data_IF_335624276470
#
_entry.id   IF_335624276470
#
_cell.length_a   1.000
_cell.length_b   1.000
_cell.length_c   1.000
_cell.angle_alpha   90.00
_cell.angle_beta   90.00
_cell.angle_gamma   90.00
#
_symmetry.space_group_name_H-M   'P 1'
#
loop_
_entity.id
_entity.type
_entity.pdbx_description
1 polymer ?
#
# COMPACT_ATOMS: atom_id res chain seq x y z
N UNK A 1 6.79 -17.31 21.84
CA UNK A 1 5.90 -17.54 21.04
C UNK A 1 4.28 -16.79 21.10
N UNK A 2 3.67 -15.39 20.95
CA UNK A 2 2.80 -14.53 21.14
C UNK A 2 2.38 -13.76 20.53
N UNK A 3 3.30 -13.30 18.91
CA UNK A 3 2.77 -12.34 17.70
C UNK A 3 1.63 -12.20 17.66
N UNK A 4 0.57 -13.38 17.17
CA UNK A 4 -0.74 -13.51 16.82
C UNK A 4 -1.71 -12.81 17.62
N UNK A 5 -2.44 -12.02 17.11
CA UNK A 5 -2.32 -11.85 15.52
C UNK A 5 -1.56 -10.55 15.52
N UNK A 6 -0.84 -10.86 14.26
CA UNK A 6 0.05 -9.90 13.29
C UNK A 6 -0.83 -10.11 12.12
N UNK A 7 -0.87 -8.78 11.25
CA UNK A 7 -1.35 -8.66 10.18
C UNK A 7 -1.20 -7.23 10.08
N UNK A 8 -1.05 -6.79 8.20
CA UNK A 8 -0.18 -5.74 7.48
C UNK A 8 -1.47 -4.66 7.85
N UNK A 9 -2.45 -4.84 7.48
CA UNK A 9 -3.66 -3.75 7.61
C UNK A 9 -4.10 -3.29 9.01
N UNK A 10 -2.94 -3.21 10.12
CA UNK A 10 -2.89 -3.09 11.36
C UNK A 10 -3.04 -1.34 11.31
N UNK A 11 -3.47 -0.66 13.07
CA UNK A 11 -3.77 0.63 12.83
C UNK A 11 -2.35 1.30 13.88
N UNK A 12 -2.05 2.42 13.26
CA UNK A 12 -0.67 2.79 13.72
C UNK A 12 -0.14 3.62 14.93
N UNK A 13 -1.62 2.88 16.20
CA UNK A 13 -1.44 3.19 17.30
C UNK A 13 -1.37 4.75 17.92
N UNK A 14 -1.65 4.96 19.07
CA UNK A 14 -1.20 6.63 19.80
C UNK A 14 0.28 6.77 19.76
N UNK A 15 1.05 5.32 20.07
CA UNK A 15 2.42 5.86 19.81
C UNK A 15 3.32 4.68 19.22
N UNK A 16 3.55 4.39 17.60
CA UNK A 16 3.81 3.92 16.57
C UNK A 16 4.99 3.65 17.24
N UNK A 17 5.68 2.67 16.32
CA UNK A 17 7.10 2.23 16.88
C UNK A 17 8.17 3.09 16.80
N UNK A 18 8.99 3.41 17.69
CA UNK A 18 9.56 4.69 17.47
C UNK A 18 11.44 3.88 18.07
N UNK A 19 12.70 4.67 18.24
CA UNK A 19 13.46 4.04 18.78
C UNK A 19 13.94 4.44 20.45
N UNK A 20 12.61 5.50 21.00
CA UNK A 20 12.24 5.82 22.36
C UNK A 20 12.18 4.42 22.85
N UNK A 21 12.37 4.35 24.40
CA UNK A 21 11.44 3.56 25.16
C UNK A 21 9.95 3.63 25.52
N UNK A 22 9.02 4.30 24.98
CA UNK A 22 7.81 4.05 25.44
C UNK A 22 7.07 4.68 23.86
N UNK A 23 7.10 3.27 23.03
CA UNK A 23 6.51 3.21 21.90
C UNK A 23 5.44 1.51 21.94
N UNK A 24 5.03 1.61 20.90
CA UNK A 24 4.11 0.13 20.99
C UNK A 24 5.16 -0.78 20.37
N UNK A 25 5.31 -1.97 21.04
CA UNK A 25 6.97 -2.97 20.53
C UNK A 25 6.64 -4.18 21.64
N UNK A 26 7.43 -4.99 21.28
CA UNK A 26 7.70 -5.97 22.40
C UNK A 26 9.10 -5.73 22.80
N UNK A 27 9.61 -6.21 23.51
CA UNK A 27 11.01 -6.61 24.10
C UNK A 27 11.98 -7.19 23.63
N UNK A 28 11.51 -8.87 23.75
CA UNK A 28 12.10 -10.19 23.31
C UNK A 28 11.89 -9.84 21.88
N UNK A 29 11.00 -9.33 21.14
CA UNK A 29 10.85 -9.31 19.63
C UNK A 29 10.63 -7.84 18.63
N UNK A 30 10.96 -8.41 17.31
CA UNK A 30 10.79 -7.22 16.22
C UNK A 30 8.85 -7.43 16.36
N UNK A 31 8.50 -5.98 15.96
CA UNK A 31 7.43 -5.87 15.55
C UNK A 31 6.63 -6.35 14.62
N UNK A 32 7.38 -5.94 13.81
CA UNK A 32 7.78 -6.64 12.35
C UNK A 32 7.40 -8.18 12.14
N UNK A 33 6.47 -8.43 10.94
CA UNK A 33 6.07 -10.21 10.70
C UNK A 33 7.52 -10.97 9.96
N UNK A 34 8.04 -11.62 9.77
CA UNK A 34 9.08 -12.39 9.04
C UNK A 34 8.87 -12.12 7.91
N UNK A 35 7.50 -12.32 7.52
CA UNK A 35 7.31 -11.94 6.03
C UNK A 35 5.75 -11.44 5.89
N UNK A 36 6.29 -10.24 5.77
CA UNK A 36 4.89 -9.29 5.16
C UNK A 36 3.96 -10.09 4.50
N UNK A 37 2.68 -8.97 4.29
CA UNK A 37 1.68 -9.81 3.01
C UNK A 37 1.66 -9.24 2.06
N UNK A 38 1.91 -10.27 0.67
CA UNK A 38 2.11 -9.88 -0.69
C UNK A 38 3.87 -10.36 -0.81
N UNK A 39 4.36 -10.52 0.26
CA UNK A 39 5.83 -10.89 0.01
C UNK A 39 6.43 -12.29 -0.80
N UNK A 40 6.92 -12.23 -1.59
CA UNK A 40 7.65 -13.25 -2.61
C UNK A 40 8.16 -13.34 -3.06
N UNK A 41 9.80 -14.29 -3.29
CA UNK A 41 10.96 -14.31 -4.05
C UNK A 41 10.71 -15.05 -5.44
N UNK A 42 11.51 -13.91 -6.20
CA UNK A 42 11.59 -14.13 -7.66
C UNK A 42 12.83 -15.03 -8.36
N UNK A 43 13.25 -15.35 -9.51
CA UNK A 43 14.67 -15.79 -9.88
C UNK A 43 15.00 -14.81 -10.47
N UNK A 44 14.19 -13.23 -11.05
CA UNK A 44 14.90 -12.44 -11.70
C UNK A 44 14.61 -11.01 -10.84
N UNK A 45 14.76 -9.70 -10.96
CA UNK A 45 14.67 -8.70 -10.40
C UNK A 45 13.85 -7.50 -10.92
N UNK A 46 13.13 -7.12 -10.30
CA UNK A 46 11.86 -5.75 -10.57
C UNK A 46 12.49 -4.81 -10.14
N UNK A 47 12.36 -3.37 -11.09
CA UNK A 47 12.58 -2.38 -10.44
C UNK A 47 10.84 -1.43 -10.62
N UNK A 48 10.52 -0.69 -9.79
CA UNK A 48 9.56 0.17 -9.57
C UNK A 48 10.01 1.51 -9.91
N UNK A 49 8.98 2.18 -10.99
CA UNK A 49 9.47 3.79 -11.05
C UNK A 49 8.20 4.06 -11.56
N UNK A 50 8.53 5.60 -11.59
CA UNK A 50 7.78 6.48 -12.49
C UNK A 50 6.20 6.49 -12.07
N UNK A 51 5.96 6.93 -10.67
CA UNK A 51 4.84 6.76 -10.39
C UNK A 51 3.99 8.02 -10.40
N UNK A 52 2.62 7.95 -10.91
CA UNK A 52 2.07 8.80 -11.23
C UNK A 52 0.58 8.28 -10.70
N UNK A 53 0.21 9.53 -10.05
CA UNK A 53 -1.34 9.25 -9.63
C UNK A 53 -2.12 10.97 -9.46
N UNK A 54 -3.03 10.89 -9.56
CA UNK A 54 -4.08 12.22 -9.76
C UNK A 54 -3.62 12.63 -8.24
N UNK A 55 -3.93 14.47 -8.61
CA UNK A 55 -3.07 15.28 -7.44
C UNK A 55 -4.35 15.61 -6.77
N UNK A 56 -5.66 15.19 -7.52
CA UNK A 56 -6.72 15.53 -6.19
C UNK A 56 -7.91 15.32 -7.29
N UNK A 57 -9.21 14.88 -6.14
CA UNK A 57 -10.22 14.02 -7.01
C UNK A 57 -11.24 14.66 -5.34
N UNK A 58 -13.01 14.50 -6.91
CA UNK A 58 -14.03 14.70 -6.03
C UNK A 58 -13.97 13.30 -5.31
N UNK A 59 -15.26 13.72 -4.22
CA UNK A 59 -15.48 11.97 -3.67
C UNK A 59 -16.34 10.82 -4.44
N UNK A 60 -17.10 11.56 -5.59
CA UNK A 60 -17.63 11.04 -6.65
C UNK A 60 -16.67 10.46 -7.34
N UNK A 61 -15.24 10.69 -7.92
CA UNK A 61 -14.60 10.82 -8.82
C UNK A 61 -13.71 9.30 -8.96
N UNK A 62 -12.65 8.98 -9.81
CA UNK A 62 -12.30 7.24 -9.67
C UNK A 62 -10.51 8.40 -9.79
N UNK A 63 -10.18 7.73 -9.19
CA UNK A 63 -8.15 7.72 -8.23
C UNK A 63 -7.72 6.46 -9.75
N UNK A 64 -6.69 7.54 -10.94
CA UNK A 64 -5.76 6.62 -11.55
C UNK A 64 -4.69 6.66 -10.76
N UNK A 65 -4.18 5.61 -10.87
CA UNK A 65 -2.46 5.18 -10.52
C UNK A 65 -2.14 4.29 -11.52
N UNK A 66 -0.79 5.26 -12.35
CA UNK A 66 0.31 3.88 -12.42
C UNK A 66 1.35 4.05 -12.51
N UNK A 67 2.12 3.16 -12.47
CA UNK A 67 3.59 2.43 -12.59
C UNK A 67 4.35 1.99 -13.48
N UNK A 68 5.62 1.96 -13.50
CA UNK A 68 6.79 1.49 -14.64
C UNK A 68 7.04 0.29 -14.07
N UNK A 69 6.93 -1.14 -14.07
CA UNK A 69 7.70 -1.95 -13.87
C UNK A 69 8.66 -2.64 -14.78
N UNK A 70 9.60 -2.97 -14.68
CA UNK A 70 10.73 -3.11 -15.39
C UNK A 70 11.77 -4.18 -14.84
N UNK A 71 11.81 -5.46 -15.22
CA UNK A 71 12.91 -6.44 -15.02
C UNK A 71 14.08 -6.53 -15.55
N UNK A 72 14.78 -5.89 -14.18
CA UNK A 72 16.45 -5.75 -14.49
C UNK A 72 17.27 -6.95 -14.47
N UNK A 73 16.60 -7.81 -14.66
CA UNK A 73 17.32 -9.39 -14.12
C UNK A 73 17.65 -10.01 -15.44
N UNK A 74 18.11 -11.44 -15.33
CA UNK A 74 17.95 -12.26 -16.48
C UNK A 74 17.40 -12.83 -16.82
N UNK A 75 16.14 -13.34 -16.08
CA UNK A 75 15.30 -14.47 -16.54
C UNK A 75 14.03 -14.09 -16.45
N UNK A 76 13.28 -14.46 -17.34
CA UNK A 76 12.14 -13.87 -17.75
C UNK A 76 11.23 -14.20 -15.99
N UNK A 77 10.65 -13.38 -15.13
CA UNK A 77 9.78 -13.63 -14.32
C UNK A 77 8.59 -13.02 -14.12
N UNK A 78 7.37 -13.36 -13.58
CA UNK A 78 6.31 -12.99 -13.32
C UNK A 78 6.14 -11.91 -11.81
N UNK A 79 5.36 -11.22 -11.76
CA UNK A 79 5.47 -9.88 -10.93
C UNK A 79 4.27 -9.74 -10.22
N UNK A 80 3.63 -9.60 -9.49
CA UNK A 80 2.19 -9.16 -8.47
C UNK A 80 2.39 -7.55 -7.84
N UNK A 81 2.16 -7.19 -8.34
CA UNK A 81 2.60 -5.75 -8.72
C UNK A 81 1.04 -4.99 -7.72
N UNK A 82 1.18 -4.72 -6.91
CA UNK A 82 -0.12 -4.57 -5.71
C UNK A 82 -0.26 -2.75 -5.44
N UNK A 83 -1.46 -2.36 -5.45
CA UNK A 83 -1.52 -1.03 -5.00
C UNK A 83 -2.32 -1.07 -3.99
N UNK A 84 -1.41 -0.17 -2.70
CA UNK A 84 -2.41 0.38 -1.40
C UNK A 84 -2.54 1.62 -1.28
N UNK A 85 -3.52 1.93 -0.63
CA UNK A 85 -3.94 3.22 -0.11
C UNK A 85 -3.72 3.40 1.55
N UNK A 86 -3.50 4.56 2.01
CA UNK A 86 -3.63 5.06 3.74
C UNK A 86 -4.88 6.34 3.52
N UNK A 87 -5.77 6.22 4.39
CA UNK A 87 -6.50 7.30 4.82
C UNK A 87 -5.43 7.79 6.19
N UNK A 88 -4.56 9.01 5.66
CA UNK A 88 -4.17 9.26 6.98
C UNK A 88 -4.61 10.50 8.02
N UNK A 89 -6.21 10.83 8.13
CA UNK A 89 -6.83 11.34 8.89
C UNK A 89 -8.24 11.01 8.75
N UNK A 90 -9.28 10.12 9.52
CA UNK A 90 -10.39 9.88 9.28
C UNK A 90 -11.15 9.76 10.50
N UNK A 91 -12.58 9.59 10.54
CA UNK A 91 -13.18 10.00 12.10
C UNK A 91 -13.23 8.59 13.30
N UNK A 92 -12.25 7.63 12.08
CA UNK A 92 -11.87 6.26 13.21
C UNK A 92 -10.67 5.79 12.39
N UNK A 93 -9.44 5.77 13.06
CA UNK A 93 -7.98 5.38 12.69
C UNK A 93 -8.45 4.18 11.98
N UNK A 94 -7.38 4.52 10.72
CA UNK A 94 -7.41 3.48 9.58
C UNK A 94 -6.18 2.87 9.46
N UNK A 95 -6.21 1.79 8.82
CA UNK A 95 -5.41 0.89 8.54
C UNK A 95 -4.02 1.58 7.92
N UNK A 96 -2.59 1.31 8.29
CA UNK A 96 -1.62 1.90 7.59
C UNK A 96 -1.06 1.55 6.19
N UNK A 97 -2.00 0.63 5.65
CA UNK A 97 -1.79 0.51 4.06
C UNK A 97 -2.84 -0.72 4.56
N UNK A 98 -4.07 -0.31 3.03
CA UNK A 98 -4.94 -1.30 2.43
C UNK A 98 -4.71 -1.51 1.21
N UNK A 99 -4.85 -2.68 0.55
CA UNK A 99 -4.96 -3.28 -0.62
C UNK A 99 -5.88 -2.67 -1.20
N UNK A 100 -5.43 -2.34 -2.82
CA UNK A 100 -6.99 -1.66 -3.39
C UNK A 100 -6.62 -1.99 -4.43
N UNK A 101 -5.79 -2.85 -5.18
CA UNK A 101 -5.42 -3.82 -6.65
C UNK A 101 -4.40 -4.00 -6.62
N UNK A 102 -4.70 -5.07 -7.53
CA UNK A 102 -3.35 -5.73 -8.00
C UNK A 102 -3.31 -6.37 -9.27
N UNK A 103 -2.21 -6.31 -10.32
CA UNK A 103 -1.69 -6.74 -11.74
C UNK A 103 -0.79 -7.80 -11.49
N UNK A 104 -0.60 -9.04 -12.12
CA UNK A 104 0.12 -9.51 -12.87
C UNK A 104 0.75 -9.41 -13.75
N UNK A 105 2.06 -9.23 -13.78
CA UNK A 105 2.68 -8.91 -15.08
C UNK A 105 3.67 -9.82 -15.41
N UNK A 106 4.11 -10.54 -16.82
CA UNK A 106 4.81 -11.28 -16.92
C UNK A 106 6.46 -10.60 -17.78
N UNK A 107 7.21 -10.37 -17.36
CA UNK A 107 8.37 -9.52 -18.24
C UNK A 107 9.71 -10.76 -18.63
N UNK A 108 9.83 -10.40 -19.86
CA UNK A 108 11.28 -11.22 -20.26
C UNK A 108 12.27 -9.97 -19.69
N UNK A 109 13.73 -10.28 -19.51
CA UNK A 109 14.88 -9.19 -19.14
C UNK A 109 15.15 -8.08 -20.07
N UNK A 110 15.22 -6.98 -19.29
CA UNK A 110 15.19 -5.78 -19.97
C UNK A 110 13.75 -5.18 -20.55
N UNK A 111 12.23 -5.62 -20.02
CA UNK A 111 11.33 -5.35 -20.43
C UNK A 111 10.70 -4.75 -18.85
N UNK A 112 10.07 -3.90 -20.20
CA UNK A 112 8.63 -2.39 -19.26
C UNK A 112 7.41 -3.01 -19.16
N UNK A 113 6.75 -2.54 -18.38
CA UNK A 113 5.76 -2.41 -18.35
C UNK A 113 4.96 -1.58 -17.67
N UNK A 114 4.15 -0.25 -18.16
CA UNK A 114 3.46 0.13 -17.51
C UNK A 114 2.07 -0.13 -16.60
N UNK A 115 1.94 -0.35 -15.49
CA UNK A 115 0.72 -0.79 -14.86
C UNK A 115 -0.17 -0.27 -14.17
N UNK A 116 -1.93 0.44 -14.26
CA UNK A 116 -2.62 1.02 -14.68
C UNK A 116 -3.31 0.27 -13.73
N UNK A 117 -4.07 1.32 -12.23
CA UNK A 117 -5.17 0.77 -11.18
C UNK A 117 -6.01 2.10 -11.55
N UNK A 118 -7.29 1.70 -11.39
CA UNK A 118 -8.54 2.52 -11.69
C UNK A 118 -9.21 2.24 -10.07
N UNK A 119 -9.36 3.19 -8.95
CA UNK A 119 -10.42 2.96 -7.98
C UNK A 119 -10.92 4.18 -7.55
N UNK A 120 -12.33 3.25 -7.63
CA UNK A 120 -13.37 4.61 -7.06
C UNK A 120 -13.45 5.50 -6.13
N UNK A 121 -13.39 6.39 -5.57
CA UNK A 121 -12.46 7.34 -4.45
C UNK A 121 -14.15 6.77 -3.29
N UNK A 122 -15.39 6.00 -3.99
CA UNK A 122 -16.05 5.61 -2.95
C UNK A 122 -15.62 4.37 -2.23
N UNK A 123 -15.05 3.37 -2.85
CA UNK A 123 -14.29 2.17 -2.28
C UNK A 123 -12.80 2.79 -1.64
N UNK A 124 -12.69 3.71 -1.48
CA UNK A 124 -11.28 4.35 -0.22
C UNK A 124 -12.16 4.64 1.15
N UNK A 125 -13.44 4.55 0.73
CA UNK A 125 -14.38 4.71 2.01
C UNK A 125 -14.52 3.78 3.34
N UNK A 126 -14.94 4.12 4.53
CA UNK A 126 -15.43 3.81 5.41
C UNK A 126 -16.37 3.77 6.34
N UNK A 127 -16.98 3.23 7.47
CA UNK A 127 -18.20 3.35 8.29
C UNK A 127 -17.10 3.91 9.36
N UNK A 128 -18.05 5.51 9.83
CA UNK A 128 -18.08 6.10 11.11
C UNK A 128 -18.73 5.57 11.88
N UNK A 129 -18.34 5.72 13.51
CA UNK A 129 -18.97 5.65 14.47
C UNK A 129 -20.70 5.23 14.50
N UNK A 130 -21.10 5.93 13.30
CA UNK A 130 -22.42 5.63 13.31
C UNK A 130 -23.00 5.16 12.54
N UNK A 131 -22.47 4.23 11.60
CA UNK A 131 -22.40 3.18 10.98
C UNK A 131 -22.84 3.90 9.42
N UNK A 132 -22.14 5.22 8.96
CA UNK A 132 -22.28 5.63 7.97
C UNK A 132 -21.30 5.25 7.14
N UNK A 133 -21.77 4.86 5.49
CA UNK A 133 -20.71 4.51 4.83
C UNK A 133 -19.87 6.48 4.23
N UNK A 134 -18.62 6.51 4.65
CA UNK A 134 -17.95 8.28 4.54
C UNK A 134 -16.81 7.88 3.64
N UNK A 135 -16.44 8.88 3.02
CA UNK A 135 -15.00 9.27 1.96
C UNK A 135 -14.29 10.44 3.15
N UNK A 136 -13.59 10.34 3.53
CA UNK A 136 -12.98 11.60 4.59
C UNK A 136 -12.43 12.45 3.48
N UNK A 137 -12.67 13.90 3.07
CA UNK A 137 -12.03 14.88 2.69
C UNK A 137 -10.00 14.90 3.11
N UNK A 138 -9.50 15.08 2.19
CA UNK A 138 -7.89 15.78 2.42
C UNK A 138 -6.86 14.53 1.87
N UNK A 139 -5.88 14.17 3.15
CA UNK A 139 -4.47 13.84 2.19
C UNK A 139 -4.55 11.95 2.25
N UNK A 140 -4.40 11.71 1.47
CA UNK A 140 -4.34 9.79 1.11
C UNK A 140 -3.48 9.80 0.49
N UNK A 141 -2.24 8.76 1.14
CA UNK A 141 -0.77 8.42 0.90
C UNK A 141 -1.51 7.12 -0.32
N UNK A 142 -0.51 6.98 -1.54
CA UNK A 142 -0.70 5.88 -2.37
C UNK A 142 0.51 5.12 -2.47
N UNK A 143 0.35 3.87 -2.72
CA UNK A 143 1.88 2.86 -2.93
C UNK A 143 1.83 2.09 -3.78
N UNK A 144 2.77 1.74 -5.01
CA UNK A 144 2.45 0.71 -5.83
C UNK A 144 3.79 -0.36 -5.48
N UNK A 145 3.67 -1.39 -5.30
CA UNK A 145 4.31 -1.99 -4.47
C UNK A 145 4.52 -3.49 -4.95
N UNK A 146 5.92 -4.33 -4.16
CA UNK A 146 5.75 -5.73 -4.31
C UNK A 146 5.32 -6.55 -3.18
N UNK A 147 5.04 -5.22 -2.33
CA UNK A 147 4.95 -6.40 -1.01
C UNK A 147 4.13 -5.27 0.33
N UNK A 148 3.46 -5.45 0.99
CA UNK A 148 3.21 -4.57 1.99
C UNK A 148 3.72 -3.67 2.70
N UNK A 149 5.21 -3.66 2.62
CA UNK A 149 6.49 -2.93 3.79
C UNK A 149 7.40 -2.41 2.63
N UNK A 150 7.04 -2.19 1.50
CA UNK A 150 8.62 -1.92 0.40
C UNK A 150 7.45 -1.10 -0.08
N UNK A 151 8.03 -0.40 -1.81
CA UNK A 151 7.24 -0.06 -3.19
C UNK A 151 7.60 1.32 -2.82
N UNK A 152 7.68 2.08 -4.01
CA UNK A 152 7.20 3.70 -4.53
C UNK A 152 5.88 4.05 -3.50
N UNK A 153 6.56 5.31 -3.35
CA UNK A 153 4.86 6.17 -2.70
C UNK A 153 4.85 7.42 -3.63
N UNK A 154 3.22 7.58 -3.18
CA UNK A 154 2.68 8.91 -3.81
C UNK A 154 1.62 9.42 -2.60
N UNK A 155 1.42 10.55 -3.05
CA UNK A 155 -0.09 11.16 -2.48
C UNK A 155 -1.07 11.84 -3.33
N UNK A 156 -2.20 11.67 -2.95
CA UNK A 156 -3.26 12.94 -3.67
C UNK A 156 -4.50 13.12 -2.70
N UNK A 157 -5.16 14.11 -2.89
CA UNK A 157 -5.89 14.66 -2.18
C UNK A 157 -7.57 14.51 -2.61
N UNK A 158 -8.21 13.88 -1.71
CA UNK A 158 -9.79 13.48 -1.92
C UNK A 158 -10.66 14.83 -1.13
N UNK A 159 -11.31 15.31 -2.29
CA UNK A 159 -12.31 16.76 -2.17
C UNK A 159 -13.63 16.78 -1.69
#
# INVERSE_FOLDING_TARGET
>A
VGQIPIYYNHKNTGRPSAPDRWHTGYLDLARAPLYPFGYGLTYTNFKYGNLKADSSISKEGTLHVSAEIENTGKREGTEIVQLYVHDRVAPTSRPVRELKGFERVTLAPGEHKNVSFTVRVNDLGSYDPEMHWIVPSGTYDVWVAPDSNSGIAGTFEVQ
#
